data_IF_593676416059
#
_entry.id   IF_593676416059
#
_cell.length_a   1.000
_cell.length_b   1.000
_cell.length_c   1.000
_cell.angle_alpha   90.00
_cell.angle_beta   90.00
_cell.angle_gamma   90.00
#
_symmetry.space_group_name_H-M   'P 1'
#
loop_
_entity.id
_entity.type
_entity.pdbx_description
1 polymer ?
#
# COMPACT_ATOMS: atom_id res chain seq x y z
N UNK A 1 -18.91 -11.03 -16.94
CA UNK A 1 -17.57 -9.91 -15.19
C UNK A 1 -17.53 -9.01 -16.20
N UNK A 2 -17.48 -7.85 -15.83
CA UNK A 2 -17.57 -6.87 -16.52
C UNK A 2 -15.62 -6.74 -16.44
N UNK A 3 -14.90 -6.71 -17.16
CA UNK A 3 -13.39 -6.11 -17.42
C UNK A 3 -13.28 -4.98 -16.87
N UNK A 4 -12.62 -5.20 -15.84
CA UNK A 4 -11.65 -3.92 -15.19
C UNK A 4 -10.47 -3.10 -16.39
N UNK A 5 -12.03 -2.34 -17.24
CA UNK A 5 -10.67 -1.64 -18.29
C UNK A 5 -9.94 -0.50 -18.01
N UNK A 6 -10.17 0.02 -17.02
CA UNK A 6 -8.32 1.39 -16.44
C UNK A 6 -9.13 1.35 -15.20
N UNK A 7 -7.51 0.46 -14.23
CA UNK A 7 -7.63 0.58 -12.70
C UNK A 7 -6.35 1.72 -12.95
N UNK A 8 -6.40 2.92 -12.04
CA UNK A 8 -5.71 3.99 -11.46
C UNK A 8 -3.76 3.13 -11.23
N UNK A 9 -2.96 3.52 -12.00
CA UNK A 9 -1.80 2.90 -11.62
C UNK A 9 -1.45 3.45 -10.46
N UNK A 10 -0.39 2.58 -9.82
CA UNK A 10 0.11 2.91 -8.09
C UNK A 10 0.71 4.54 -8.38
N UNK A 11 0.86 5.34 -9.77
CA UNK A 11 1.68 6.33 -9.96
C UNK A 11 0.66 7.24 -10.18
N UNK A 12 -0.48 6.79 -10.33
CA UNK A 12 -1.49 7.78 -10.55
C UNK A 12 -2.24 8.19 -8.62
N UNK A 13 -1.68 7.60 -7.79
CA UNK A 13 -1.79 7.84 -6.63
C UNK A 13 -0.96 8.86 -5.29
N UNK A 14 0.17 9.11 -6.24
CA UNK A 14 1.25 10.16 -5.68
C UNK A 14 1.25 11.27 -6.57
N UNK A 15 -0.06 11.66 -7.26
CA UNK A 15 -0.21 12.92 -7.93
C UNK A 15 -1.43 13.78 -7.36
N UNK A 16 -1.29 14.53 -6.41
CA UNK A 16 -2.15 14.69 -5.80
C UNK A 16 -2.91 15.96 -6.95
N UNK A 17 -4.58 16.10 -6.28
CA UNK A 17 -5.39 17.38 -7.02
C UNK A 17 -5.13 18.47 -6.41
N UNK A 18 -5.56 19.63 -7.22
CA UNK A 18 -5.43 20.84 -6.72
C UNK A 18 -6.21 20.94 -5.75
N UNK A 19 -6.17 21.75 -4.81
CA UNK A 19 -7.15 21.81 -3.34
C UNK A 19 -8.43 22.35 -4.17
N UNK A 20 -8.51 23.13 -5.03
CA UNK A 20 -9.89 23.18 -5.40
C UNK A 20 -10.58 22.19 -6.23
N UNK A 21 -9.92 21.18 -6.57
CA UNK A 21 -10.77 19.95 -7.09
C UNK A 21 -10.65 19.10 -6.46
N UNK A 22 -10.00 18.97 -5.39
CA UNK A 22 -10.72 17.99 -3.81
C UNK A 22 -11.73 19.09 -2.71
N UNK A 23 -11.64 20.15 -2.88
CA UNK A 23 -12.72 20.59 -2.84
C UNK A 23 -13.93 20.85 -3.25
N UNK A 24 -14.04 21.15 -4.35
CA UNK A 24 -15.37 20.52 -5.26
C UNK A 24 -15.57 19.14 -4.97
N UNK A 25 -15.33 18.09 -4.61
CA UNK A 25 -15.92 16.80 -4.62
C UNK A 25 -16.36 16.68 -3.32
N UNK A 26 -15.69 17.54 -2.13
CA UNK A 26 -15.71 17.35 -0.75
C UNK A 26 -17.49 18.41 -1.32
N UNK A 27 -17.60 19.02 -1.56
CA UNK A 27 -19.03 19.98 -2.08
C UNK A 27 -19.96 19.06 -2.23
N UNK A 28 -19.70 18.40 -3.33
CA UNK A 28 -20.46 17.50 -4.15
C UNK A 28 -20.94 16.58 -3.31
N UNK A 29 -20.31 15.96 -2.05
CA UNK A 29 -20.74 14.78 -1.04
C UNK A 29 -21.62 15.67 -0.02
N UNK A 30 -21.01 16.73 0.41
CA UNK A 30 -21.99 17.67 1.63
C UNK A 30 -23.49 18.06 0.78
N UNK A 31 -23.39 18.00 -0.54
CA UNK A 31 -25.01 18.62 -1.21
C UNK A 31 -25.44 17.47 -1.26
N UNK A 32 -25.21 16.49 -1.41
CA UNK A 32 -25.83 15.31 -2.04
C UNK A 32 -26.67 14.68 -0.29
N UNK A 33 -26.23 15.38 0.74
CA UNK A 33 -26.42 14.91 2.20
C UNK A 33 -25.65 14.09 2.70
N UNK A 34 -24.22 14.13 2.31
CA UNK A 34 -22.93 13.54 3.10
C UNK A 34 -23.11 12.09 3.14
N UNK A 35 -23.10 11.31 4.02
CA UNK A 35 -23.39 9.59 4.44
C UNK A 35 -24.42 9.23 3.26
N UNK A 36 -25.76 10.28 2.80
CA UNK A 36 -26.44 9.92 1.93
C UNK A 36 -26.26 10.21 0.49
N UNK A 37 -24.87 10.84 0.54
CA UNK A 37 -24.52 11.10 -1.13
C UNK A 37 -24.53 9.35 -2.17
N UNK A 38 -24.56 9.39 -3.06
CA UNK A 38 -24.41 8.22 -4.25
C UNK A 38 -22.86 7.64 -4.35
N UNK A 39 -22.93 6.68 -4.01
CA UNK A 39 -21.82 5.66 -4.00
C UNK A 39 -20.53 6.43 -4.86
N UNK A 40 -20.84 6.86 -6.13
CA UNK A 40 -19.55 7.50 -6.93
C UNK A 40 -19.00 8.75 -6.62
N UNK A 41 -20.04 9.72 -6.26
CA UNK A 41 -19.42 10.77 -5.06
C UNK A 41 -18.28 10.82 -4.35
N UNK A 42 -18.98 9.63 -3.06
CA UNK A 42 -18.07 9.57 -2.04
C UNK A 42 -16.95 8.50 -2.61
N UNK A 43 -17.09 7.87 -3.31
CA UNK A 43 -15.44 6.98 -4.04
C UNK A 43 -15.11 8.05 -4.48
N UNK A 44 -15.45 8.88 -5.21
CA UNK A 44 -14.37 9.62 -6.05
C UNK A 44 -13.64 10.81 -4.97
N UNK A 45 -14.47 11.56 -3.87
CA UNK A 45 -14.32 11.86 -3.12
C UNK A 45 -12.52 11.69 -2.47
N UNK A 46 -12.98 10.26 -2.03
CA UNK A 46 -12.60 9.09 -1.20
C UNK A 46 -10.81 8.68 -2.24
N UNK A 47 -11.08 8.40 -3.56
CA UNK A 47 -9.89 8.54 -4.13
C UNK A 47 -8.84 10.02 -4.24
N UNK A 48 -9.67 11.31 -3.67
CA UNK A 48 -8.98 12.63 -3.91
C UNK A 48 -8.07 12.65 -2.90
N UNK A 49 -9.02 12.20 -1.65
CA UNK A 49 -8.46 11.86 -0.32
C UNK A 49 -6.70 11.06 -0.15
N UNK A 50 -7.12 9.74 -0.97
CA UNK A 50 -5.91 9.02 -1.17
C UNK A 50 -5.02 9.60 -1.00
N UNK A 51 -4.78 10.39 -2.98
CA UNK A 51 -3.88 11.18 -3.31
C UNK A 51 -3.16 12.54 -2.69
N UNK A 52 -4.09 12.67 -1.69
CA UNK A 52 -3.51 13.77 -0.86
C UNK A 52 -1.95 13.95 -0.77
N UNK A 53 -1.29 14.77 -0.04
CA UNK A 53 0.01 14.34 0.96
C UNK A 53 -0.14 14.44 2.38
N UNK A 54 -1.55 14.88 2.87
CA UNK A 54 -1.80 14.38 4.25
C UNK A 54 -1.96 13.44 4.62
N UNK A 55 -1.53 12.97 5.39
CA UNK A 55 -1.87 11.04 6.24
C UNK A 55 -3.62 11.19 6.39
N UNK A 56 -3.96 12.60 7.09
CA UNK A 56 -5.37 12.40 7.30
C UNK A 56 -6.07 12.04 6.45
N UNK A 57 -6.04 12.84 5.66
CA UNK A 57 -6.85 12.70 3.84
C UNK A 57 -6.41 11.41 3.72
N UNK A 58 -5.90 10.81 4.06
CA UNK A 58 -5.42 9.24 2.75
C UNK A 58 -6.28 8.57 3.61
N UNK A 59 -6.13 8.68 5.20
CA UNK A 59 -6.51 7.65 6.78
C UNK A 59 -7.91 7.85 6.33
N UNK A 60 -8.45 9.13 5.78
CA UNK A 60 -10.64 9.16 5.84
C UNK A 60 -10.31 8.82 4.48
N UNK A 61 -9.70 9.13 3.59
CA UNK A 61 -10.23 8.42 1.86
C UNK A 61 -9.91 6.70 1.88
N UNK A 62 -8.94 6.19 3.07
CA UNK A 62 -9.14 4.69 2.81
C UNK A 62 -10.77 4.43 3.96
N UNK A 63 -10.85 5.10 4.74
CA UNK A 63 -12.07 4.68 5.59
C UNK A 63 -13.61 4.93 5.01
N UNK A 64 -13.50 5.66 4.21
CA UNK A 64 -14.82 5.88 3.60
C UNK A 64 -15.10 4.74 1.98
N UNK A 65 -13.50 4.49 1.63
CA UNK A 65 -13.67 3.47 1.06
C UNK A 65 -13.93 2.25 1.22
N UNK A 66 -13.56 1.68 2.61
CA UNK A 66 -13.93 0.47 3.31
C UNK A 66 -15.75 0.95 3.82
N UNK A 67 -16.04 2.05 4.19
CA UNK A 67 -17.82 1.78 4.27
C UNK A 67 -18.61 1.17 2.57
N UNK A 68 -18.48 1.67 1.88
CA UNK A 68 -18.33 1.70 0.65
C UNK A 68 -18.34 0.49 0.32
N UNK A 69 -17.04 -0.29 0.35
CA UNK A 69 -17.14 -2.04 0.02
C UNK A 69 -17.97 -3.01 0.91
N UNK A 70 -18.70 -2.28 1.70
CA UNK A 70 -19.23 -2.88 3.15
C UNK A 70 -20.51 -2.76 2.55
N UNK A 71 -20.98 -1.66 2.31
CA UNK A 71 -22.30 -1.33 1.36
C UNK A 71 -22.44 -1.84 0.00
N UNK A 72 -21.97 -1.76 -0.50
CA UNK A 72 -22.24 -2.24 -2.20
C UNK A 72 -20.96 -3.47 -2.95
N UNK A 73 -21.79 -4.63 -2.69
CA UNK A 73 -21.44 -5.55 -3.29
C UNK A 73 -20.88 -5.87 -4.65
N UNK A 74 -21.48 -5.42 -5.16
CA UNK A 74 -21.06 -4.98 -7.07
C UNK A 74 -19.76 -4.18 -7.14
N UNK A 75 -19.17 -3.15 -6.25
CA UNK A 75 -18.34 -2.92 -6.08
C UNK A 75 -16.99 -3.50 -5.31
N UNK A 76 -17.13 -4.06 -4.52
CA UNK A 76 -16.30 -4.65 -4.14
C UNK A 76 -14.61 -5.28 -4.69
N UNK A 77 -14.50 -5.62 -5.77
CA UNK A 77 -13.47 -5.66 -6.50
C UNK A 77 -12.62 -4.33 -6.72
N UNK A 78 -13.26 -3.05 -7.39
CA UNK A 78 -12.78 -1.95 -7.36
C UNK A 78 -12.01 -1.35 -6.33
N UNK A 79 -13.61 -1.85 -4.98
CA UNK A 79 -13.18 -1.27 -3.33
C UNK A 79 -11.78 -1.77 -3.58
N UNK A 80 -11.52 -3.06 -3.92
CA UNK A 80 -10.52 -3.47 -2.57
C UNK A 80 -8.82 -3.54 -3.39
N UNK A 81 -8.90 -2.73 -5.12
CA UNK A 81 -8.17 -2.35 -5.59
C UNK A 81 -7.90 -0.99 -5.41
N UNK A 82 -8.65 -0.24 -5.04
CA UNK A 82 -7.68 0.94 -4.40
C UNK A 82 -7.90 1.28 -3.07
N UNK A 83 -8.40 0.63 -1.97
CA UNK A 83 -8.16 0.16 -0.87
C UNK A 83 -6.50 -0.25 -0.93
N UNK A 84 -6.10 -1.04 -1.79
CA UNK A 84 -4.86 -1.63 -1.67
C UNK A 84 -3.76 -0.68 -1.91
N UNK A 85 -3.94 0.23 -2.68
CA UNK A 85 -3.33 1.40 -3.27
C UNK A 85 -2.92 2.22 -2.73
N UNK A 86 -4.20 2.90 -1.70
CA UNK A 86 -4.50 4.00 -0.45
C UNK A 86 -4.16 3.06 0.96
N UNK A 87 -3.64 1.99 1.43
CA UNK A 87 -2.96 1.52 2.05
C UNK A 87 -1.52 1.63 1.72
N UNK A 88 -1.13 1.05 0.81
CA UNK A 88 0.03 1.19 -0.23
C UNK A 88 1.16 2.31 0.27
N UNK A 89 0.13 3.72 -0.12
CA UNK A 89 0.44 4.75 -0.25
C UNK A 89 0.60 5.36 1.43
N UNK A 90 0.13 4.89 2.26
CA UNK A 90 0.22 5.16 3.27
C UNK A 90 1.31 4.70 4.12
N UNK A 91 2.17 3.28 3.99
CA UNK A 91 2.50 2.57 4.80
C UNK A 91 1.83 1.18 5.07
N UNK A 92 0.48 1.61 5.08
CA UNK A 92 -0.05 0.19 5.78
C UNK A 92 0.24 -1.19 4.90
N UNK A 93 1.25 -2.05 5.10
CA UNK A 93 1.49 -2.51 4.27
C UNK A 93 0.79 -4.06 4.50
N UNK A 94 0.67 -4.44 5.90
CA UNK A 94 0.08 -5.12 6.09
C UNK A 94 -1.44 -5.21 5.34
N UNK A 95 -2.28 -4.38 5.82
CA UNK A 95 -3.67 -4.35 5.19
C UNK A 95 -3.85 -4.01 3.41
N UNK A 96 -2.44 -3.62 2.93
CA UNK A 96 -2.09 -3.28 1.18
C UNK A 96 -2.49 -5.13 1.22
N UNK A 97 -1.75 -6.05 1.81
CA UNK A 97 -1.48 -7.35 1.06
C UNK A 97 -2.53 -8.20 1.67
N UNK A 98 -3.60 -7.60 2.37
CA UNK A 98 -4.89 -8.23 2.56
C UNK A 98 -5.98 -8.46 1.62
N UNK A 99 -5.64 -6.88 1.35
CA UNK A 99 -7.35 -6.54 0.37
C UNK A 99 -6.64 -7.18 -1.18
N UNK A 100 -5.15 -7.16 -1.75
CA UNK A 100 -4.27 -7.90 -2.99
C UNK A 100 -5.08 -9.02 -2.99
N UNK A 101 -4.75 -9.69 -1.97
CA UNK A 101 -4.37 -11.39 -2.07
C UNK A 101 -6.28 -11.81 -2.16
N UNK A 102 -6.63 -11.07 -1.93
CA UNK A 102 -8.57 -11.10 -1.76
C UNK A 102 -9.21 -11.10 -2.99
N UNK A 103 -8.27 -9.91 -3.78
CA UNK A 103 -8.38 -9.26 -5.34
C UNK A 103 -7.88 -10.32 -6.35
N UNK A 104 -6.70 -10.73 -5.96
CA UNK A 104 -6.01 -11.89 -6.79
C UNK A 104 -6.83 -12.97 -7.03
N UNK A 105 -7.27 -13.61 -5.81
CA UNK A 105 -8.15 -14.77 -5.35
C UNK A 105 -9.46 -15.12 -6.04
N UNK A 106 -9.95 -13.62 -6.39
CA UNK A 106 -11.39 -13.41 -7.48
C UNK A 106 -10.65 -13.46 -8.68
N UNK A 107 -9.38 -12.60 -8.97
CA UNK A 107 -8.91 -12.32 -10.88
C UNK A 107 -7.71 -12.86 -10.50
N UNK A 108 -7.19 -14.12 -10.90
CA UNK A 108 -5.66 -14.56 -10.97
C UNK A 108 -5.11 -14.47 -11.98
N UNK A 109 -6.17 -14.24 -13.37
CA UNK A 109 -5.70 -13.97 -14.66
C UNK A 109 -5.38 -12.54 -14.54
N UNK A 110 -5.21 -11.63 -14.05
CA UNK A 110 -5.59 -9.75 -14.22
C UNK A 110 -4.06 -9.49 -13.74
N UNK A 111 -3.53 -9.06 -15.05
CA UNK A 111 -1.76 -8.73 -14.95
C UNK A 111 -1.40 -7.61 -13.63
N UNK A 112 -2.58 -6.42 -13.81
CA UNK A 112 -2.78 -5.24 -13.17
C UNK A 112 -2.66 -5.62 -11.42
N UNK A 113 -3.61 -6.38 -11.16
CA UNK A 113 -3.75 -7.44 -9.70
C UNK A 113 -2.35 -8.04 -9.47
N UNK A 114 -1.77 -8.51 -10.09
CA UNK A 114 -0.62 -9.66 -9.95
C UNK A 114 0.57 -8.59 -9.71
N UNK A 115 0.64 -7.03 -10.67
CA UNK A 115 1.99 -6.31 -10.45
C UNK A 115 1.94 -5.27 -9.27
N UNK A 116 0.48 -5.29 -8.81
CA UNK A 116 0.12 -4.91 -7.72
C UNK A 116 0.58 -5.71 -6.32
N UNK A 117 0.31 -6.33 -6.61
CA UNK A 117 0.93 -7.66 -5.33
C UNK A 117 1.76 -7.76 -5.22
N UNK A 118 3.11 -7.96 -6.20
CA UNK A 118 4.63 -8.29 -6.03
C UNK A 118 4.73 -6.88 -5.88
N UNK A 119 4.64 -5.71 -6.30
CA UNK A 119 4.59 -4.24 -5.60
C UNK A 119 4.59 -4.63 -3.86
N UNK A 120 3.41 -4.78 -3.07
CA UNK A 120 3.23 -4.56 -1.60
C UNK A 120 4.23 -5.64 -1.11
N UNK A 121 4.33 -7.18 -1.55
CA UNK A 121 5.48 -8.03 -1.53
C UNK A 121 6.88 -7.52 -1.16
N UNK A 122 7.22 -6.71 -2.59
CA UNK A 122 8.44 -6.38 -2.50
C UNK A 122 8.66 -5.51 -0.96
N UNK A 123 7.77 -4.22 -1.13
CA UNK A 123 7.73 -3.15 0.27
C UNK A 123 7.94 -3.96 1.58
N UNK A 124 6.93 -4.91 1.92
CA UNK A 124 6.99 -6.06 3.06
C UNK A 124 8.64 -6.53 3.67
N UNK A 125 8.73 -7.36 1.91
CA UNK A 125 10.26 -7.54 2.30
C UNK A 125 11.58 -6.24 2.42
N UNK A 126 11.12 -5.45 2.03
CA UNK A 126 12.03 -4.02 2.24
C UNK A 126 12.49 -3.72 3.64
N UNK A 127 10.96 -3.59 4.23
CA UNK A 127 10.88 -3.12 5.60
C UNK A 127 11.53 -3.96 6.49
N UNK A 128 10.71 -5.36 6.01
CA UNK A 128 11.65 -6.22 7.08
C UNK A 128 12.72 -6.45 7.39
N UNK A 129 13.91 -5.56 5.63
CA UNK A 129 14.98 -5.96 6.20
C UNK A 129 15.83 -5.18 6.45
N UNK A 130 15.22 -3.31 6.60
CA UNK A 130 15.65 -2.73 7.35
C UNK A 130 15.95 -2.70 8.65
N UNK A 131 14.97 -3.26 9.41
CA UNK A 131 14.87 -3.43 10.69
C UNK A 131 16.13 -4.88 11.21
N UNK A 132 16.47 -5.40 10.35
CA UNK A 132 17.59 -6.71 10.67
C UNK A 132 18.87 -5.76 10.12
N UNK A 133 19.07 -4.91 11.11
CA UNK A 133 20.70 -4.32 10.64
C UNK A 133 21.50 -5.65 11.58
N UNK A 134 21.75 -6.56 10.02
CA UNK A 134 22.71 -7.19 9.64
C UNK A 134 24.06 -6.92 10.39
N UNK A 135 24.51 -6.69 11.42
CA UNK A 135 25.68 -6.08 11.52
C UNK A 135 26.64 -7.76 11.25
N UNK A 136 26.80 -8.07 10.26
CA UNK A 136 27.42 -9.24 9.83
C UNK A 136 29.26 -8.68 10.30
N UNK A 137 29.52 -8.61 10.98
CA UNK A 137 31.00 -8.39 11.45
C UNK A 137 31.67 -9.55 10.89
N UNK A 138 32.20 -9.19 10.21
CA UNK A 138 33.28 -9.64 9.45
C UNK A 138 34.49 -9.45 10.21
N UNK A 139 34.52 -10.34 11.45
CA UNK A 139 36.19 -10.42 12.10
C UNK A 139 36.81 -11.26 10.59
N UNK A 140 37.58 -10.71 9.96
CA UNK A 140 38.77 -11.46 9.15
C UNK A 140 39.61 -12.07 10.23
N UNK A 141 39.62 -13.67 9.30
CA UNK A 141 40.49 -14.41 10.45
C UNK A 141 42.29 -13.39 10.79
N UNK A 142 42.76 -13.40 11.47
CA UNK A 142 44.20 -13.20 11.28
C UNK A 142 44.50 -14.30 11.98
N UNK A 143 44.48 -15.68 11.29
CA UNK A 143 45.22 -17.32 11.32
C UNK A 143 46.92 -16.66 11.05
N UNK A 144 47.53 -16.08 11.38
CA UNK A 144 49.32 -16.39 11.04
C UNK A 144 49.91 -16.57 12.60
N UNK A 145 49.97 -17.95 12.59
CA UNK A 145 51.19 -18.37 13.14
C UNK A 145 52.30 -17.50 14.02
N UNK A 146 52.71 -17.43 15.13
CA UNK A 146 53.93 -17.05 15.57
C UNK A 146 54.55 -17.81 16.82
N UNK A 147 55.09 -18.76 16.50
CA UNK A 147 56.43 -19.14 17.13
C UNK A 147 56.29 -20.41 18.59
N UNK A 148 56.71 -21.38 18.11
CA UNK A 148 57.70 -22.29 18.59
C UNK A 148 58.28 -21.18 19.75
N UNK A 149 57.52 -21.22 20.87
CA UNK A 149 58.57 -20.52 21.85
C UNK A 149 58.19 -21.28 23.40
N UNK A 150 59.20 -22.52 23.40
CA UNK A 150 59.84 -22.51 24.93
C UNK A 150 58.91 -24.23 25.32
N UNK A 151 59.22 -25.44 24.36
CA UNK A 151 60.20 -26.42 25.37
C UNK A 151 61.86 -26.77 25.57
N UNK A 152 62.23 -25.88 26.34
CA UNK A 152 63.55 -26.63 27.09
C UNK A 152 64.01 -26.04 28.53
N UNK A 153 64.08 -26.61 29.62
CA UNK A 153 64.92 -26.54 30.48
C UNK A 153 64.30 -26.00 31.71
N UNK A 154 63.81 -26.39 33.11
CA UNK A 154 65.02 -27.24 33.95
C UNK A 154 63.94 -28.02 34.88
#
# INVERSE_FOLDING_TARGET
MTKINFLPTLQDAYEPLFPQQLEALRQQVVSEGGDLASIQSRFNYAWGLIKSQDINDQRLGVKLLTDIYKQEPSRRRECLYYLTVGCYKSGEYTMAKRYVDTLYEHEPNNKQVKTLMDMVEDKIQKESLKGIVIVTGLVAAAATVVGIVFRKKK
#
